data_IF_754545801594
#
_entry.id   IF_754545801594
#
_cell.length_a   1.000
_cell.length_b   1.000
_cell.length_c   1.000
_cell.angle_alpha   90.00
_cell.angle_beta   90.00
_cell.angle_gamma   90.00
#
_symmetry.space_group_name_H-M   'P 1'
#
loop_
_entity.id
_entity.type
_entity.pdbx_description
1 polymer ?
#
# COMPACT_ATOMS: atom_id res chain seq x y z
N UNK A 1 -20.78 -20.09 0.98
CA UNK A 1 -21.37 -19.12 1.31
C UNK A 1 -21.80 -18.17 0.13
N UNK A 2 -23.31 -17.61 0.25
CA UNK A 2 -23.34 -16.57 -0.22
C UNK A 2 -23.06 -15.14 0.37
N UNK A 3 -21.96 -14.23 -0.28
CA UNK A 3 -21.83 -13.15 0.33
C UNK A 3 -22.35 -12.67 0.86
N UNK A 4 -22.95 -11.17 2.29
CA UNK A 4 -23.80 -10.74 1.80
C UNK A 4 -23.38 -9.09 1.46
N UNK A 5 -24.46 -8.81 0.76
CA UNK A 5 -24.15 -7.60 0.20
C UNK A 5 -24.67 -6.12 0.59
N UNK A 6 -23.42 -5.14 0.43
CA UNK A 6 -24.35 -4.36 1.95
C UNK A 6 -25.70 -3.13 0.82
N UNK A 7 -25.84 -3.59 -0.18
CA UNK A 7 -27.59 -3.19 -0.83
C UNK A 7 -28.58 -3.68 -0.07
N UNK A 8 -28.68 -5.24 0.68
CA UNK A 8 -29.07 -5.38 1.94
C UNK A 8 -29.25 -5.34 3.39
N UNK A 9 -28.26 -4.56 3.58
CA UNK A 9 -27.79 -4.73 5.17
C UNK A 9 -28.09 -3.29 5.57
N UNK A 10 -27.97 -2.24 5.42
CA UNK A 10 -27.47 -0.94 5.80
C UNK A 10 -28.73 -0.13 5.56
N UNK A 11 -29.92 -0.95 5.76
CA UNK A 11 -31.08 -0.11 5.76
C UNK A 11 -31.76 -0.05 7.18
N UNK A 12 -32.63 1.00 7.79
CA UNK A 12 -33.30 0.98 8.69
C UNK A 12 -34.63 1.04 8.49
N UNK A 13 -35.51 0.18 9.26
CA UNK A 13 -36.95 0.54 9.25
C UNK A 13 -37.54 2.04 9.26
N UNK A 14 -36.80 2.51 10.45
CA UNK A 14 -37.47 4.23 10.55
C UNK A 14 -36.87 5.07 9.33
N UNK A 15 -37.79 5.13 8.39
CA UNK A 15 -37.79 5.90 6.79
C UNK A 15 -36.74 7.45 7.69
N UNK A 16 -36.57 8.38 8.33
CA UNK A 16 -35.64 9.10 8.92
C UNK A 16 -34.62 8.74 9.22
N UNK A 17 -34.19 7.74 9.28
CA UNK A 17 -32.60 6.92 9.91
C UNK A 17 -31.44 7.23 8.89
N UNK A 18 -30.81 8.17 8.92
CA UNK A 18 -29.55 8.08 8.11
C UNK A 18 -28.42 6.93 8.55
N UNK A 19 -28.29 6.24 9.83
CA UNK A 19 -27.75 5.61 10.67
C UNK A 19 -26.51 4.87 9.55
N UNK A 20 -27.34 4.17 8.73
CA UNK A 20 -26.53 2.78 7.60
C UNK A 20 -25.83 4.14 6.80
N UNK A 21 -26.15 5.07 6.33
CA UNK A 21 -25.51 5.94 5.41
C UNK A 21 -24.09 6.16 6.17
N UNK A 22 -24.24 6.62 7.47
CA UNK A 22 -23.01 7.43 8.30
C UNK A 22 -21.99 6.61 8.80
N UNK A 23 -22.85 5.14 8.82
CA UNK A 23 -21.73 3.93 9.34
C UNK A 23 -21.04 3.37 7.73
N UNK A 24 -21.57 3.69 6.70
CA UNK A 24 -20.59 3.34 5.69
C UNK A 24 -19.41 4.41 5.41
N UNK A 25 -20.31 5.59 5.34
CA UNK A 25 -19.08 6.98 5.49
C UNK A 25 -18.27 7.23 6.12
N UNK A 26 -18.02 6.96 7.25
CA UNK A 26 -17.10 6.63 8.58
C UNK A 26 -16.53 5.12 8.16
N UNK A 27 -16.63 4.38 7.89
CA UNK A 27 -15.85 3.53 7.15
C UNK A 27 -15.04 3.31 6.08
N UNK A 28 -15.59 4.39 5.23
CA UNK A 28 -14.80 4.94 3.98
C UNK A 28 -13.46 6.01 4.44
N UNK A 29 -13.80 6.89 5.00
CA UNK A 29 -12.95 7.60 5.61
C UNK A 29 -11.81 6.55 6.44
N UNK A 30 -12.44 6.09 7.69
CA UNK A 30 -10.80 5.23 7.95
C UNK A 30 -10.49 4.18 7.27
N UNK A 31 -11.17 3.75 6.15
CA UNK A 31 -9.88 3.02 5.14
C UNK A 31 -9.11 4.04 4.39
N UNK A 32 -9.42 5.54 4.04
CA UNK A 32 -8.45 6.31 3.46
C UNK A 32 -7.44 6.55 4.67
N UNK A 33 -7.58 6.90 5.82
CA UNK A 33 -6.43 7.26 7.28
C UNK A 33 -5.34 6.06 6.91
N UNK A 34 -6.17 4.93 7.22
CA UNK A 34 -5.46 3.52 7.13
C UNK A 34 -4.88 3.42 5.60
N UNK A 35 -5.22 3.80 4.59
CA UNK A 35 -4.19 3.98 3.22
C UNK A 35 -3.26 4.84 3.43
N UNK A 36 -3.41 5.91 4.31
CA UNK A 36 -2.45 7.17 3.91
C UNK A 36 -1.34 6.52 5.10
N UNK A 37 -1.56 5.97 6.25
CA UNK A 37 -0.84 5.62 7.56
C UNK A 37 -0.07 4.53 6.70
N UNK A 38 -0.58 3.46 5.89
CA UNK A 38 0.30 1.82 5.39
C UNK A 38 1.22 3.18 4.44
N UNK A 39 0.96 4.01 3.42
CA UNK A 39 2.20 4.46 2.93
C UNK A 39 3.05 5.31 3.49
N UNK A 40 2.61 5.68 4.05
CA UNK A 40 4.14 6.70 5.35
C UNK A 40 4.70 5.60 5.70
N UNK A 41 4.08 4.24 6.47
CA UNK A 41 5.33 3.14 7.02
C UNK A 41 5.98 2.74 5.72
N UNK A 42 5.32 2.84 4.68
CA UNK A 42 6.15 2.26 3.37
C UNK A 42 7.48 2.74 3.16
N UNK A 43 7.18 4.14 3.47
CA UNK A 43 8.54 5.69 3.35
C UNK A 43 9.29 5.25 3.91
N UNK A 44 9.08 5.02 5.54
CA UNK A 44 9.91 4.92 6.66
C UNK A 44 10.42 3.54 6.30
N UNK A 45 9.84 2.61 6.15
CA UNK A 45 10.83 1.35 5.89
C UNK A 45 11.67 1.70 4.26
N UNK A 46 11.53 1.92 3.64
CA UNK A 46 11.89 2.32 2.18
C UNK A 46 13.84 2.99 2.55
N UNK A 47 13.48 4.50 3.95
CA UNK A 47 14.44 4.74 4.01
C UNK A 47 15.18 4.13 5.01
N UNK A 48 14.95 3.13 5.67
CA UNK A 48 15.64 2.59 6.44
C UNK A 48 16.54 1.47 5.93
N UNK A 49 16.15 0.85 5.08
CA UNK A 49 16.07 -0.51 4.44
C UNK A 49 17.55 0.41 2.84
N UNK A 50 17.02 1.38 2.67
CA UNK A 50 17.70 2.29 1.50
C UNK A 50 19.25 2.85 2.31
N UNK A 51 19.34 3.35 3.90
CA UNK A 51 20.56 3.93 4.78
C UNK A 51 21.30 2.18 4.77
N UNK A 52 20.69 1.59 5.27
CA UNK A 52 20.97 0.01 5.51
C UNK A 52 22.49 -0.70 4.25
N UNK A 53 21.30 -0.94 3.01
CA UNK A 53 21.96 -0.98 1.86
C UNK A 53 23.21 0.06 1.40
N UNK A 54 22.79 1.51 1.93
CA UNK A 54 24.20 2.30 1.59
C UNK A 54 25.71 1.95 2.60
N UNK A 55 25.26 1.65 3.32
CA UNK A 55 26.11 1.78 5.06
C UNK A 55 26.75 0.26 4.56
N UNK A 56 26.24 -0.57 4.16
CA UNK A 56 26.88 -1.95 3.76
C UNK A 56 27.67 -1.96 2.53
N UNK A 57 27.51 -1.73 1.49
CA UNK A 57 28.28 -0.65 0.30
C UNK A 57 29.11 -0.30 0.29
N UNK A 58 29.23 1.26 1.46
CA UNK A 58 30.34 1.66 2.36
C UNK A 58 31.13 0.37 2.88
N UNK A 59 31.03 -0.07 3.59
CA UNK A 59 31.90 -1.48 4.46
C UNK A 59 32.32 -2.06 3.55
N UNK A 60 31.74 -2.32 2.24
CA UNK A 60 32.27 -3.80 1.28
C UNK A 60 33.30 -2.71 0.59
N UNK A 61 33.01 -1.04 0.10
CA UNK A 61 34.46 -0.85 -1.20
C UNK A 61 35.25 -0.34 0.07
N UNK A 62 34.78 0.42 1.20
CA UNK A 62 35.60 1.64 1.69
C UNK A 62 36.18 0.55 2.40
N UNK A 63 36.70 -0.39 3.08
CA UNK A 63 36.79 -0.41 4.36
C UNK A 63 37.75 -1.62 4.30
N UNK A 64 39.10 -1.97 4.33
CA UNK A 64 40.05 -3.16 3.94
C UNK A 64 39.50 -4.25 4.54
N UNK A 65 39.53 -5.33 3.99
CA UNK A 65 39.07 -6.48 4.71
C UNK A 65 40.56 -7.64 4.52
N UNK A 66 41.08 -7.88 5.27
CA UNK A 66 42.35 -8.58 4.98
C UNK A 66 43.26 -8.33 3.91
N UNK A 67 43.61 -7.02 4.04
CA UNK A 67 44.50 -6.40 3.01
C UNK A 67 46.14 -7.18 2.97
N UNK A 68 46.70 -8.06 4.09
CA UNK A 68 47.77 -7.84 4.18
C UNK A 68 48.11 -9.71 3.74
N UNK A 69 46.50 -10.02 3.78
CA UNK A 69 46.17 -11.68 3.47
C UNK A 69 46.65 -12.17 1.89
N UNK A 70 47.10 -13.29 1.89
CA UNK A 70 47.65 -13.67 0.46
C UNK A 70 46.96 -15.03 -0.09
N UNK A 71 47.14 -15.44 -1.19
CA UNK A 71 46.93 -16.79 -1.71
C UNK A 71 44.92 -16.78 -1.32
N UNK A 72 44.94 -18.43 -1.13
CA UNK A 72 43.42 -18.74 -0.88
C UNK A 72 42.71 -18.16 0.26
N UNK A 73 43.32 -17.82 1.29
CA UNK A 73 42.61 -16.83 2.13
C UNK A 73 42.00 -15.09 1.51
N UNK A 74 42.76 -14.37 1.06
CA UNK A 74 43.38 -13.43 -0.03
C UNK A 74 41.56 -13.29 -1.06
N UNK A 75 41.58 -14.56 -1.47
CA UNK A 75 40.62 -14.50 -2.76
C UNK A 75 39.31 -15.38 -1.79
N UNK A 76 39.16 -15.61 -1.10
CA UNK A 76 38.05 -15.85 0.22
C UNK A 76 37.33 -15.09 0.34
N UNK A 77 38.20 -13.65 1.01
CA UNK A 77 37.85 -12.61 1.61
C UNK A 77 37.30 -11.63 0.16
N UNK A 78 37.82 -11.50 -0.74
CA UNK A 78 37.60 -10.96 -2.08
C UNK A 78 36.02 -11.29 -2.26
N UNK A 79 35.90 -12.87 -2.17
CA UNK A 79 34.08 -13.08 -2.40
C UNK A 79 33.67 -12.39 -1.86
N UNK A 80 33.72 -12.63 -0.48
CA UNK A 80 32.95 -12.41 0.91
C UNK A 80 32.50 -10.74 0.54
N UNK A 81 33.70 -10.14 0.08
CA UNK A 81 33.29 -8.33 0.26
C UNK A 81 32.17 -8.30 -1.53
N UNK A 82 32.39 -9.09 -2.07
CA UNK A 82 31.47 -9.07 -3.48
C UNK A 82 30.21 -9.33 -2.95
N UNK A 83 29.98 -10.77 -2.08
CA UNK A 83 29.00 -11.43 -1.24
C UNK A 83 28.09 -10.17 -0.45
N UNK A 84 28.63 -8.92 0.47
CA UNK A 84 28.20 -8.22 0.93
C UNK A 84 27.64 -7.20 -0.23
N UNK A 85 28.55 -6.68 -1.29
CA UNK A 85 28.15 -5.60 -1.95
C UNK A 85 26.99 -6.17 -2.67
N UNK A 86 26.61 -6.86 -2.96
CA UNK A 86 25.38 -8.09 -3.50
C UNK A 86 23.98 -8.06 -2.75
N UNK A 87 24.23 -8.40 -1.02
CA UNK A 87 23.24 -7.83 -0.35
C UNK A 87 23.37 -6.12 -0.49
N UNK A 88 23.87 -5.98 0.32
CA UNK A 88 24.43 -4.17 -0.45
C UNK A 88 22.90 -3.54 -1.52
N UNK A 89 23.84 -4.17 -2.52
CA UNK A 89 22.45 -3.65 -3.94
C UNK A 89 21.11 -4.23 -3.85
N UNK A 90 20.60 -5.50 -3.43
CA UNK A 90 19.26 -6.24 -3.01
C UNK A 90 18.61 -5.02 -2.46
N UNK A 91 19.16 -4.49 -1.02
CA UNK A 91 18.29 -4.05 -0.24
C UNK A 91 18.26 -2.43 -0.60
N UNK A 92 19.04 -1.97 -1.57
CA UNK A 92 18.96 -0.43 -2.26
C UNK A 92 17.72 -0.71 -3.06
N UNK A 93 17.82 -1.62 -4.03
CA UNK A 93 16.40 -1.99 -5.10
C UNK A 93 14.87 -2.47 -3.97
N UNK A 94 15.29 -2.59 -2.95
CA UNK A 94 14.27 -3.14 -2.05
C UNK A 94 13.54 -2.03 -1.85
N UNK A 95 14.25 -0.63 -1.34
CA UNK A 95 14.06 0.56 -0.93
C UNK A 95 12.97 1.20 -2.25
N UNK A 96 13.72 0.78 -3.61
CA UNK A 96 13.27 1.48 -4.75
C UNK A 96 11.87 0.63 -4.87
N UNK A 97 11.41 -0.14 -4.48
CA UNK A 97 10.13 -1.05 -4.72
C UNK A 97 9.27 -0.88 -3.53
N UNK A 98 10.02 -0.65 -2.54
CA UNK A 98 8.72 0.11 -1.85
C UNK A 98 8.60 1.59 -1.34
N UNK A 99 9.11 2.14 -2.15
CA UNK A 99 8.94 3.59 -3.05
C UNK A 99 7.85 3.53 -3.98
N UNK A 100 7.37 2.64 -4.80
CA UNK A 100 6.70 2.58 -5.96
C UNK A 100 5.75 1.94 -5.36
N UNK A 101 5.87 1.02 -4.56
CA UNK A 101 4.14 0.99 -3.77
C UNK A 101 3.55 1.82 -2.83
N UNK A 102 4.52 2.56 -1.99
CA UNK A 102 3.66 3.56 -1.43
C UNK A 102 3.22 4.79 -2.30
N UNK A 103 3.86 4.86 -3.77
CA UNK A 103 3.12 5.59 -4.76
C UNK A 103 1.77 4.88 -5.42
N UNK A 104 2.26 3.68 -5.59
CA UNK A 104 0.57 2.84 -5.85
C UNK A 104 -0.62 2.86 -4.85
N UNK A 105 -0.38 2.97 -3.57
CA UNK A 105 -1.37 3.36 -2.40
C UNK A 105 -1.40 5.29 -2.23
N UNK A 106 -0.62 5.71 -2.68
CA UNK A 106 -1.30 7.28 -3.17
C UNK A 106 -2.22 7.21 -3.81
N UNK A 107 -1.59 7.07 -5.13
CA UNK A 107 -2.99 7.13 -6.66
C UNK A 107 -4.07 6.09 -6.68
N UNK A 108 -3.74 5.09 -5.43
CA UNK A 108 -5.44 4.47 -4.89
C UNK A 108 -5.91 4.96 -3.94
N UNK A 109 -5.45 6.30 -3.23
CA UNK A 109 -5.91 6.60 -2.01
C UNK A 109 -7.07 8.08 -3.00
N UNK A 110 -5.92 8.57 -4.16
CA UNK A 110 -6.39 9.75 -4.77
C UNK A 110 -7.65 9.39 -5.45
N UNK A 111 -7.85 8.27 -6.06
CA UNK A 111 -8.68 7.72 -7.09
C UNK A 111 -9.46 7.25 -6.63
N UNK A 112 -9.45 6.93 -5.04
CA UNK A 112 -10.80 6.73 -4.38
C UNK A 112 -11.19 8.28 -3.89
N UNK A 113 -11.21 8.89 -3.44
CA UNK A 113 -11.34 10.97 -3.79
C UNK A 113 -11.87 11.28 -4.47
N UNK A 114 -11.81 11.00 -6.19
CA UNK A 114 -12.26 11.41 -6.92
C UNK A 114 -13.30 10.88 -7.37
N UNK A 115 -13.44 9.50 -7.14
CA UNK A 115 -14.69 8.79 -7.52
C UNK A 115 -15.53 9.07 -6.26
N UNK A 116 -15.22 9.30 -5.10
CA UNK A 116 -15.86 10.24 -4.10
C UNK A 116 -16.92 10.99 -4.27
N UNK A 117 -15.94 12.03 -4.94
CA UNK A 117 -16.42 13.70 -5.64
C UNK A 117 -17.57 13.41 -6.90
N UNK A 118 -17.21 12.25 -7.43
CA UNK A 118 -18.38 12.05 -8.52
C UNK A 118 -19.49 11.89 -7.78
N UNK A 119 -19.58 10.83 -7.36
CA UNK A 119 -21.02 9.88 -6.25
C UNK A 119 -21.61 10.96 -5.88
N UNK A 120 -20.79 12.42 -5.08
CA UNK A 120 -21.76 12.94 -3.97
C UNK A 120 -22.64 14.42 -5.36
N UNK A 121 -21.65 14.25 -6.03
CA UNK A 121 -22.37 15.55 -7.16
C UNK A 121 -23.66 14.64 -7.79
N UNK A 122 -23.69 13.93 -8.21
CA UNK A 122 -24.48 12.81 -8.60
C UNK A 122 -25.37 12.30 -7.51
N UNK A 123 -25.34 12.36 -6.68
CA UNK A 123 -26.07 11.75 -5.57
C UNK A 123 -27.06 13.30 -5.67
N UNK A 124 -26.38 14.49 -5.13
CA UNK A 124 -27.36 16.08 -5.21
C UNK A 124 -27.72 16.43 -6.04
N UNK A 125 -27.22 16.34 -7.29
CA UNK A 125 -27.98 16.45 -8.42
C UNK A 125 -29.12 15.70 -8.68
N UNK A 126 -29.09 14.48 -8.36
CA UNK A 126 -30.43 13.60 -8.70
C UNK A 126 -31.59 13.36 -7.56
N UNK A 127 -30.44 13.49 -6.06
CA UNK A 127 -31.68 14.20 -5.08
C UNK A 127 -33.11 15.18 -5.33
N UNK A 128 -31.90 16.35 -5.91
CA UNK A 128 -33.22 16.96 -6.40
C UNK A 128 -33.88 16.82 -8.00
N UNK A 129 -34.16 15.60 -8.15
CA UNK A 129 -34.88 15.74 -9.58
C UNK A 129 -35.52 14.07 -9.24
N UNK A 130 -35.83 13.14 -7.62
CA UNK A 130 -36.41 12.24 -7.95
C UNK A 130 -36.40 11.50 -6.87
N UNK A 131 -37.49 11.61 -6.07
CA UNK A 131 -37.61 11.23 -4.32
C UNK A 131 -37.50 9.49 -4.34
N UNK A 132 -36.81 8.72 -5.59
CA UNK A 132 -36.95 7.31 -5.54
C UNK A 132 -35.67 6.86 -4.93
N UNK A 133 -35.86 6.01 -3.91
CA UNK A 133 -34.63 5.32 -3.10
C UNK A 133 -34.04 4.21 -3.85
N UNK A 134 -34.32 3.82 -4.84
CA UNK A 134 -33.78 2.51 -5.34
C UNK A 134 -32.86 2.77 -6.49
N UNK A 135 -32.17 4.07 -6.25
CA UNK A 135 -30.78 4.01 -7.06
C UNK A 135 -29.40 4.80 -6.54
N UNK A 136 -29.85 4.12 -5.16
CA UNK A 136 -28.73 5.24 -4.12
C UNK A 136 -27.87 3.39 -3.85
N UNK A 137 -27.89 2.39 -4.20
CA UNK A 137 -27.49 1.38 -3.80
C UNK A 137 -26.96 0.91 -5.50
N UNK A 138 -26.96 1.36 -6.28
CA UNK A 138 -26.00 0.82 -7.75
C UNK A 138 -25.36 1.51 -7.75
N UNK A 139 -24.93 2.94 -7.39
CA UNK A 139 -23.91 3.98 -7.29
C UNK A 139 -22.53 3.20 -6.37
N UNK A 140 -23.16 2.83 -5.71
CA UNK A 140 -22.40 2.49 -4.60
C UNK A 140 -21.34 1.39 -5.03
N UNK A 141 -21.79 0.09 -4.87
CA UNK A 141 -21.40 -1.08 -5.60
C UNK A 141 -20.23 -1.29 -6.66
N UNK A 142 -20.21 0.42 -7.37
CA UNK A 142 -19.15 0.70 -8.22
C UNK A 142 -17.87 1.29 -7.65
N UNK A 143 -18.03 1.84 -6.32
CA UNK A 143 -17.14 2.40 -5.04
C UNK A 143 -15.90 1.67 -4.89
N UNK A 144 -16.48 -0.09 -4.53
CA UNK A 144 -15.55 -0.91 -3.80
C UNK A 144 -14.97 -2.03 -4.03
N UNK A 145 -15.16 -2.05 -5.54
CA UNK A 145 -14.14 -2.44 -6.27
C UNK A 145 -13.28 -1.41 -7.19
N UNK A 146 -11.94 -1.27 -6.35
CA UNK A 146 -10.82 -2.49 -6.77
C UNK A 146 -9.74 -2.35 -5.87
N UNK A 147 -10.09 -3.15 -4.24
CA UNK A 147 -8.56 -3.49 -3.52
C UNK A 147 -7.89 -4.07 -4.83
N UNK A 148 -6.47 -3.83 -4.87
CA UNK A 148 -5.59 -4.58 -5.22
C UNK A 148 -5.43 -5.78 -4.29
N UNK A 149 -5.15 -6.72 -4.56
CA UNK A 149 -4.99 -7.84 -3.57
C UNK A 149 -3.72 -8.01 -3.68
N UNK A 150 -2.75 -7.20 -2.49
CA UNK A 150 -1.24 -7.37 -2.97
C UNK A 150 -0.80 -8.59 -2.65
N UNK A 151 -0.10 -9.18 -3.88
CA UNK A 151 0.44 -10.63 -3.66
C UNK A 151 1.27 -10.44 -3.36
N UNK A 152 1.47 -10.74 -1.86
CA UNK A 152 2.44 -11.31 -1.36
C UNK A 152 3.60 -11.81 -2.23
N UNK A 153 4.81 -11.55 -2.34
CA UNK A 153 5.85 -12.25 -3.30
C UNK A 153 6.18 -12.95 -1.75
N UNK A 154 5.52 -14.16 -1.79
CA UNK A 154 6.11 -15.23 -0.73
C UNK A 154 8.04 -16.07 -1.67
N UNK A 155 8.25 -14.82 -1.65
CA UNK A 155 10.28 -14.60 -1.51
C UNK A 155 10.38 -15.27 -0.28
N UNK A 156 10.78 -16.55 -0.36
CA UNK A 156 11.47 -17.70 0.93
C UNK A 156 12.90 -16.40 0.93
N UNK A 157 13.22 -15.59 1.71
CA UNK A 157 14.35 -15.42 2.25
C UNK A 157 14.49 -16.13 3.34
N UNK A 158 15.00 -17.67 2.81
CA UNK A 158 16.31 -18.35 3.60
C UNK A 158 17.50 -17.87 3.85
N UNK A 159 17.93 -17.15 5.01
CA UNK A 159 19.41 -16.91 5.20
C UNK A 159 19.33 -17.87 5.66
#
# INVERSE_FOLDING_TARGET
MTGSLFKGNFWSSDILSSIGYETIIQHLNNGRKNCKEFEDFLKERASIEEKYGKDLLSLSRKKPCGQSETNTLKRALDVFKLQIDSVAQSHIQLAQTLREEARKMEEFREKQKLQRKKVGFTYVLRCCHSSSRKFQACLFVKLLDPFPTLKHPHSSFNL
#
